data_IF_070897848017
#
_entry.id   IF_070897848017
#
_cell.length_a   1.000
_cell.length_b   1.000
_cell.length_c   1.000
_cell.angle_alpha   90.00
_cell.angle_beta   90.00
_cell.angle_gamma   90.00
#
_symmetry.space_group_name_H-M   'P 1'
#
loop_
_entity.id
_entity.type
_entity.pdbx_description
1 polymer ?
#
# COMPACT_ATOMS: atom_id res chain seq x y z
N UNK A 1 -6.95 42.01 51.64
CA UNK A 1 -7.97 40.80 51.01
C UNK A 1 -7.65 40.72 49.32
N UNK A 2 -6.83 39.71 49.49
CA UNK A 2 -6.32 39.25 47.54
C UNK A 2 -5.74 37.41 48.06
N UNK A 3 -5.83 37.05 48.53
CA UNK A 3 -5.21 35.29 48.74
C UNK A 3 -6.05 34.53 49.06
N UNK A 4 -7.60 34.93 48.26
CA UNK A 4 -8.54 33.40 48.58
C UNK A 4 -9.01 32.86 47.08
N UNK A 5 -8.50 33.36 46.20
CA UNK A 5 -8.89 32.63 44.70
C UNK A 5 -7.57 31.84 44.35
N UNK A 6 -6.77 31.26 44.57
CA UNK A 6 -5.89 30.41 43.87
C UNK A 6 -5.91 29.29 44.14
N UNK A 7 -6.29 28.61 45.23
CA UNK A 7 -6.68 27.74 45.87
C UNK A 7 -7.89 26.90 44.99
N UNK A 8 -8.77 27.54 45.03
CA UNK A 8 -9.56 26.73 44.46
C UNK A 8 -9.87 26.20 42.34
N UNK A 9 -8.61 26.89 41.90
CA UNK A 9 -8.38 27.00 40.82
C UNK A 9 -7.26 25.63 40.62
N UNK A 10 -6.61 25.54 41.07
CA UNK A 10 -5.56 24.16 41.34
C UNK A 10 -6.02 22.94 41.65
N UNK A 11 -7.30 22.87 42.54
CA UNK A 11 -8.17 21.95 42.91
C UNK A 11 -8.76 21.52 41.77
N UNK A 12 -9.38 22.48 41.10
CA UNK A 12 -10.49 22.22 39.69
C UNK A 12 -9.74 21.54 38.94
N UNK A 13 -8.50 21.80 38.50
CA UNK A 13 -7.66 20.80 37.18
C UNK A 13 -6.91 19.93 37.70
N UNK A 14 -6.60 19.65 38.80
CA UNK A 14 -5.93 18.15 39.77
C UNK A 14 -7.12 17.41 39.40
N UNK A 15 -8.53 17.71 40.12
CA UNK A 15 -9.69 16.12 39.73
C UNK A 15 -9.86 16.09 38.00
N UNK A 16 -9.63 17.50 37.08
CA UNK A 16 -9.89 17.02 35.40
C UNK A 16 -9.22 16.40 35.25
N UNK A 17 -7.76 16.55 35.73
CA UNK A 17 -6.87 15.56 34.88
C UNK A 17 -6.85 14.61 35.62
N UNK A 18 -7.00 14.24 36.71
CA UNK A 18 -7.30 12.75 37.21
C UNK A 18 -8.43 12.22 36.72
N UNK A 19 -9.79 12.63 36.89
CA UNK A 19 -10.40 11.68 36.01
C UNK A 19 -10.10 11.46 33.92
N UNK A 20 -9.59 12.31 33.52
CA UNK A 20 -9.13 12.23 31.91
C UNK A 20 -8.80 10.98 32.22
N UNK A 21 -7.19 10.88 32.98
CA UNK A 21 -6.55 9.30 33.18
C UNK A 21 -6.69 8.24 33.40
N UNK A 22 -8.09 8.00 34.38
CA UNK A 22 -8.68 6.92 34.79
C UNK A 22 -9.69 6.76 33.75
N UNK A 23 -10.38 7.94 32.78
CA UNK A 23 -11.06 7.09 31.64
C UNK A 23 -10.01 6.51 30.26
N UNK A 24 -8.26 7.27 30.28
CA UNK A 24 -8.22 6.68 29.60
C UNK A 24 -7.42 5.06 30.09
N UNK A 25 -6.81 4.67 30.87
CA UNK A 25 -6.60 3.78 31.44
C UNK A 25 -7.59 2.73 31.18
N UNK A 26 -9.23 3.07 31.55
CA UNK A 26 -10.19 2.09 31.15
C UNK A 26 -10.74 2.13 30.17
N UNK A 27 -10.30 2.64 29.20
CA UNK A 27 -10.02 2.47 27.50
C UNK A 27 -9.25 1.16 27.11
N UNK A 28 -7.79 1.59 27.28
CA UNK A 28 -6.76 0.59 27.56
C UNK A 28 -6.94 -1.01 28.29
N UNK A 29 -7.52 -0.64 28.89
CA UNK A 29 -8.15 -2.35 29.76
C UNK A 29 -9.28 -3.12 29.33
N UNK A 30 -9.79 -2.45 28.42
CA UNK A 30 -10.89 -3.13 27.81
C UNK A 30 -10.54 -3.73 26.09
N UNK A 31 -9.42 -3.33 25.32
CA UNK A 31 -8.76 -3.91 24.63
C UNK A 31 -7.53 -5.25 25.06
N UNK A 32 -7.61 -5.51 26.54
CA UNK A 32 -7.04 -6.43 26.68
C UNK A 32 -7.64 -7.73 27.23
N UNK A 33 -8.80 -7.76 27.08
CA UNK A 33 -9.45 -8.96 27.64
C UNK A 33 -10.99 -9.45 26.66
N UNK A 34 -10.49 -9.40 25.40
CA UNK A 34 -11.60 -10.20 24.48
C UNK A 34 -10.10 -11.26 24.15
N UNK A 35 -10.12 -12.27 25.05
CA UNK A 35 -9.61 -13.68 25.23
C UNK A 35 -11.28 -14.57 24.58
N UNK A 36 -11.80 -13.98 23.57
CA UNK A 36 -12.49 -14.85 22.91
C UNK A 36 -12.42 -16.41 23.28
N UNK A 37 -13.39 -17.17 24.11
CA UNK A 37 -13.49 -18.57 23.94
C UNK A 37 -12.52 -19.02 22.41
N UNK A 38 -11.39 -20.10 22.66
CA UNK A 38 -11.14 -20.97 21.19
C UNK A 38 -11.98 -21.70 21.32
N UNK A 39 -13.55 -21.51 20.73
CA UNK A 39 -13.71 -22.58 19.75
C UNK A 39 -12.51 -23.29 19.04
N UNK A 40 -11.97 -24.16 18.90
CA UNK A 40 -11.08 -24.56 18.22
C UNK A 40 -11.76 -25.23 16.56
N UNK A 41 -12.32 -24.09 16.11
CA UNK A 41 -12.45 -24.24 14.77
C UNK A 41 -11.01 -23.76 14.15
N UNK A 42 -9.86 -24.77 13.75
CA UNK A 42 -9.00 -24.14 12.85
C UNK A 42 -10.03 -23.44 11.64
N UNK A 43 -8.99 -22.22 11.05
CA UNK A 43 -9.60 -21.69 9.73
C UNK A 43 -9.82 -22.55 8.68
N UNK A 44 -11.08 -23.31 8.39
CA UNK A 44 -11.33 -24.72 7.88
C UNK A 44 -10.93 -24.08 6.16
N UNK A 45 -10.44 -24.22 5.56
CA UNK A 45 -10.64 -24.24 3.78
C UNK A 45 -12.25 -24.29 3.42
N UNK A 46 -13.14 -22.89 2.96
CA UNK A 46 -13.94 -23.47 2.71
C UNK A 46 -14.52 -24.22 1.79
N UNK A 47 -13.19 -24.95 0.98
CA UNK A 47 -13.85 -25.72 -0.19
C UNK A 47 -13.65 -25.02 -1.53
N UNK A 48 -13.64 -26.06 -2.65
CA UNK A 48 -14.43 -25.77 -4.06
C UNK A 48 -15.54 -25.29 -3.83
N UNK A 49 -15.72 -23.63 -4.16
CA UNK A 49 -17.72 -23.09 -3.95
C UNK A 49 -17.69 -23.30 -5.53
N UNK A 50 -18.86 -24.01 -5.67
CA UNK A 50 -19.47 -24.86 -6.47
C UNK A 50 -20.64 -23.41 -6.99
N UNK A 51 -20.87 -22.41 -6.98
CA UNK A 51 -21.44 -21.71 -6.74
C UNK A 51 -20.56 -20.42 -8.07
N UNK A 52 -21.10 -19.72 -9.35
CA UNK A 52 -19.87 -18.54 -10.10
C UNK A 52 -19.84 -17.46 -8.56
N UNK A 53 -18.75 -17.64 -7.81
CA UNK A 53 -18.20 -17.11 -6.97
C UNK A 53 -17.21 -16.13 -8.12
N UNK A 54 -18.50 -14.49 -8.43
CA UNK A 54 -17.75 -13.08 -8.46
C UNK A 54 -16.26 -12.86 -7.77
N UNK A 55 -14.94 -12.80 -8.71
CA UNK A 55 -13.67 -12.79 -8.42
C UNK A 55 -14.24 -11.11 -7.50
N UNK A 56 -13.30 -11.17 -6.13
CA UNK A 56 -13.54 -9.83 -5.29
C UNK A 56 -14.81 -9.27 -4.65
N UNK A 57 -15.79 -10.60 -4.50
CA UNK A 57 -16.80 -10.31 -3.46
C UNK A 57 -16.12 -11.01 -1.98
N UNK A 58 -17.10 -10.65 -1.06
CA UNK A 58 -17.00 -10.69 0.51
C UNK A 58 -17.13 -12.16 0.71
N UNK A 59 -16.61 -12.54 1.81
CA UNK A 59 -16.70 -14.12 2.04
C UNK A 59 -17.95 -14.33 2.63
N UNK A 60 -18.60 -15.39 2.22
CA UNK A 60 -19.94 -15.59 2.10
C UNK A 60 -20.77 -15.64 3.90
N UNK A 61 -19.66 -16.04 4.79
CA UNK A 61 -20.00 -16.05 5.79
C UNK A 61 -19.42 -14.70 7.28
N UNK A 62 -19.38 -13.70 6.36
CA UNK A 62 -19.28 -12.41 7.25
C UNK A 62 -20.10 -12.09 8.34
N UNK A 63 -19.85 -11.89 9.48
CA UNK A 63 -20.83 -11.43 10.24
C UNK A 63 -20.98 -9.67 9.35
N UNK A 64 -22.17 -9.21 10.18
CA UNK A 64 -22.26 -7.58 9.82
C UNK A 64 -21.77 -6.76 10.15
N UNK A 65 -20.32 -6.62 10.83
CA UNK A 65 -19.17 -5.94 10.84
C UNK A 65 -18.04 -5.99 10.24
N UNK A 66 -17.58 -7.51 9.38
CA UNK A 66 -16.79 -7.54 8.83
C UNK A 66 -17.31 -7.52 7.51
N UNK A 67 -18.69 -7.60 7.26
CA UNK A 67 -18.99 -7.25 6.30
C UNK A 67 -18.76 -6.14 5.72
N UNK A 68 -19.00 -4.75 6.75
CA UNK A 68 -19.36 -3.38 6.82
C UNK A 68 -17.50 -2.93 6.81
N UNK A 69 -16.51 -3.41 7.49
CA UNK A 69 -15.31 -3.39 7.37
C UNK A 69 -14.47 -3.73 5.92
N UNK A 70 -15.26 -4.67 4.95
CA UNK A 70 -14.59 -5.05 4.11
C UNK A 70 -15.07 -3.65 2.59
N UNK A 71 -16.59 -3.12 2.74
CA UNK A 71 -17.07 -2.48 2.61
C UNK A 71 -16.02 -1.08 2.10
N UNK A 72 -15.86 -0.65 3.61
CA UNK A 72 -14.83 0.87 4.04
C UNK A 72 -13.69 -0.06 3.45
N UNK A 73 -12.48 -0.95 3.38
CA UNK A 73 -11.62 -1.01 2.69
C UNK A 73 -12.06 -1.14 0.99
N UNK A 74 -13.04 -1.83 0.50
CA UNK A 74 -13.39 -1.76 -0.77
C UNK A 74 -13.50 -0.06 -1.33
N UNK A 75 -14.47 0.73 -0.38
CA UNK A 75 -14.40 2.18 -0.54
C UNK A 75 -12.97 3.45 -0.92
N UNK A 76 -12.18 2.83 0.07
CA UNK A 76 -10.69 3.72 0.05
C UNK A 76 -9.64 2.70 -0.79
N UNK A 77 -9.69 1.54 -1.28
CA UNK A 77 -9.24 0.93 -2.53
C UNK A 77 -9.67 1.40 -3.54
N UNK A 78 -10.85 2.02 -3.99
CA UNK A 78 -11.34 2.66 -5.04
C UNK A 78 -11.19 4.18 -4.51
N UNK A 79 -11.15 4.90 -3.73
CA UNK A 79 -10.76 6.23 -3.51
C UNK A 79 -10.17 6.30 -4.70
N UNK A 80 -9.86 7.52 -5.33
CA UNK A 80 -9.29 8.45 -6.54
C UNK A 80 -8.87 9.70 -5.72
N UNK A 81 -7.28 9.60 -5.50
CA UNK A 81 -6.64 10.79 -4.58
C UNK A 81 -5.91 11.74 -5.47
N UNK A 82 -6.19 13.00 -5.30
CA UNK A 82 -5.37 13.83 -6.22
C UNK A 82 -3.91 14.61 -5.71
N UNK A 83 -3.02 15.25 -6.19
CA UNK A 83 -1.89 15.83 -5.18
C UNK A 83 -2.80 17.45 -4.62
N UNK A 84 -3.09 17.79 -4.87
CA UNK A 84 -4.20 19.26 -4.43
C UNK A 84 -5.36 19.18 -3.53
N UNK A 85 -6.25 17.93 -3.87
CA UNK A 85 -7.62 18.31 -3.28
C UNK A 85 -8.22 18.63 -4.55
N UNK A 86 -8.00 19.48 -5.32
CA UNK A 86 -8.09 20.11 -5.82
C UNK A 86 -9.59 19.86 -7.65
N UNK A 87 -9.78 18.55 -7.30
CA UNK A 87 -10.56 17.85 -8.93
C UNK A 87 -11.44 17.45 -8.10
N UNK A 88 -12.60 17.88 -8.45
CA UNK A 88 -13.88 17.76 -8.90
C UNK A 88 -14.48 16.45 -8.63
N UNK A 89 -15.11 15.90 -7.38
CA UNK A 89 -15.24 14.82 -7.45
C UNK A 89 -14.26 13.88 -7.34
N UNK A 90 -12.70 13.97 -6.99
CA UNK A 90 -12.25 12.81 -6.48
C UNK A 90 -11.79 13.58 -5.30
N UNK A 91 -12.54 12.66 -3.85
CA UNK A 91 -12.43 13.43 -2.25
C UNK A 91 -10.87 13.42 -1.54
N UNK A 92 -10.28 12.54 -2.37
CA UNK A 92 -8.98 12.28 -2.08
C UNK A 92 -7.90 13.45 -2.29
N UNK A 93 -6.73 14.00 -1.18
CA UNK A 93 -5.66 14.29 -1.22
C UNK A 93 -4.67 13.70 -0.93
N UNK A 94 -3.61 14.54 -1.61
CA UNK A 94 -1.90 13.56 -0.97
C UNK A 94 -1.25 12.88 -1.39
N UNK A 95 -1.69 12.86 -3.26
CA UNK A 95 -1.28 11.87 -4.14
C UNK A 95 0.22 12.54 -4.32
N UNK A 96 1.29 11.62 -4.73
CA UNK A 96 2.66 12.20 -4.46
C UNK A 96 2.44 12.44 -6.40
N UNK A 97 2.62 13.96 -6.28
CA UNK A 97 3.16 14.60 -7.58
C UNK A 97 3.88 13.93 -8.56
N UNK A 98 4.72 13.23 -8.16
CA UNK A 98 5.71 12.31 -8.94
C UNK A 98 4.60 11.00 -9.66
N UNK A 99 3.65 10.54 -9.44
CA UNK A 99 3.15 9.38 -9.40
C UNK A 99 2.08 9.32 -10.81
N UNK A 100 2.02 8.08 -11.21
CA UNK A 100 1.76 8.41 -12.71
C UNK A 100 -0.09 7.72 -12.84
N UNK A 101 -0.93 7.21 -11.34
CA UNK A 101 -1.80 6.63 -11.15
C UNK A 101 -2.79 7.27 -10.12
N UNK A 102 -4.00 7.28 -9.28
CA UNK A 102 -4.54 8.23 -9.02
C UNK A 102 -5.40 7.25 -7.65
N UNK A 103 -5.20 5.92 -8.02
CA UNK A 103 -5.88 4.94 -7.52
C UNK A 103 -5.05 3.77 -6.96
N UNK A 104 -5.27 2.65 -6.06
CA UNK A 104 -5.41 1.08 -6.29
C UNK A 104 -6.03 0.79 -7.16
N UNK A 105 -7.24 0.89 -7.39
CA UNK A 105 -7.82 -0.02 -8.15
C UNK A 105 -7.57 0.20 -9.70
N UNK A 106 -6.85 1.45 -9.74
CA UNK A 106 -6.47 1.69 -11.67
C UNK A 106 -5.63 0.79 -11.80
N UNK A 107 -4.82 0.17 -11.13
CA UNK A 107 -3.86 -0.66 -11.50
C UNK A 107 -3.95 -2.83 -11.10
N UNK A 108 -5.12 -2.35 -10.05
CA UNK A 108 -5.13 -3.51 -9.45
C UNK A 108 -7.25 -4.53 -9.81
N UNK A 109 -7.22 -4.14 -10.87
CA UNK A 109 -8.79 -4.14 -11.39
C UNK A 109 -8.75 -5.29 -11.98
N UNK A 110 -8.10 -6.53 -12.52
CA UNK A 110 -8.71 -7.82 -12.99
C UNK A 110 -8.22 -9.35 -12.24
N UNK A 111 -8.88 -9.89 -11.73
CA UNK A 111 -10.53 -9.79 -13.00
C UNK A 111 -11.06 -9.25 -12.19
N UNK A 112 -11.35 -8.82 -10.97
CA UNK A 112 -12.33 -7.51 -10.14
C UNK A 112 -10.91 -7.04 -9.45
N UNK A 113 -11.75 -5.58 -8.82
CA UNK A 113 -10.98 -4.94 -7.93
C UNK A 113 -10.10 -5.78 -7.30
N UNK A 114 -8.89 -5.25 -6.69
CA UNK A 114 -8.02 -5.88 -5.89
C UNK A 114 -7.44 -7.07 -6.63
N UNK A 115 -7.34 -6.98 -7.80
CA UNK A 115 -6.46 -8.33 -8.85
C UNK A 115 -5.20 -7.70 -9.83
N UNK A 116 -5.18 -8.33 -10.33
CA UNK A 116 -3.70 -8.00 -11.34
C UNK A 116 -4.23 -6.44 -12.07
N UNK A 117 -3.38 -6.16 -13.36
CA UNK A 117 -3.12 -5.06 -13.83
C UNK A 117 -4.56 -5.14 -14.90
N UNK A 118 -5.15 -4.11 -15.08
CA UNK A 118 -6.19 -4.29 -16.16
C UNK A 118 -5.60 -4.45 -17.73
N UNK A 119 -6.68 -5.57 -18.02
CA UNK A 119 -6.55 -6.03 -19.27
C UNK A 119 -7.09 -4.89 -20.31
N UNK A 120 -6.67 -4.37 -20.65
CA UNK A 120 -6.95 -2.87 -21.65
C UNK A 120 -7.84 -3.98 -23.22
N UNK A 121 -7.66 -4.48 -23.46
CA UNK A 121 -8.21 -5.48 -24.47
C UNK A 121 -9.37 -6.30 -24.55
N UNK A 122 -9.75 -6.44 -23.03
CA UNK A 122 -10.93 -7.01 -22.66
C UNK A 122 -12.05 -6.14 -21.44
N UNK A 123 -13.39 -6.32 -22.50
CA UNK A 123 -14.70 -6.28 -21.29
C UNK A 123 -14.43 -6.39 -20.07
N UNK A 124 -14.43 -5.39 -18.69
CA UNK A 124 -15.27 -4.42 -19.27
C UNK A 124 -14.34 -3.11 -19.19
N UNK A 125 -12.72 -3.34 -19.55
CA UNK A 125 -11.62 -2.30 -19.73
C UNK A 125 -11.41 -1.96 -21.01
N UNK A 126 -12.37 -1.47 -21.45
CA UNK A 126 -12.17 -1.17 -23.45
C UNK A 126 -11.45 0.35 -23.20
N UNK A 127 -9.95 -0.07 -23.43
CA UNK A 127 -9.52 1.63 -23.16
C UNK A 127 -7.80 1.29 -23.13
N UNK A 128 -7.32 2.66 -23.26
CA UNK A 128 -6.03 2.70 -23.09
C UNK A 128 -5.25 2.10 -21.70
N UNK A 129 -4.26 1.72 -21.32
CA UNK A 129 -3.47 1.59 -20.40
C UNK A 129 -3.65 2.56 -19.78
N UNK A 130 -4.36 2.72 -18.34
CA UNK A 130 -4.29 3.54 -17.10
C UNK A 130 -3.01 4.74 -16.91
N UNK A 131 -1.77 4.46 -17.32
CA UNK A 131 -0.81 4.99 -17.20
C UNK A 131 -0.81 6.21 -18.50
N UNK A 132 -0.82 5.33 -19.67
CA UNK A 132 -1.49 6.33 -20.78
C UNK A 132 -2.58 7.54 -21.11
N UNK A 133 -3.65 6.78 -20.31
CA UNK A 133 -4.53 7.93 -20.22
C UNK A 133 -4.75 8.73 -19.00
N UNK A 134 -3.96 9.06 -18.02
CA UNK A 134 -3.24 9.93 -16.97
C UNK A 134 -2.40 10.51 -17.82
N UNK A 135 -1.45 10.17 -18.46
CA UNK A 135 -0.52 10.78 -19.25
C UNK A 135 -0.98 12.29 -20.18
N UNK A 136 -2.13 11.39 -21.14
CA UNK A 136 -2.87 11.85 -21.90
C UNK A 136 -4.00 12.91 -21.01
N UNK A 137 -4.30 12.79 -20.42
CA UNK A 137 -5.22 13.96 -19.64
C UNK A 137 -4.54 14.70 -19.20
N UNK A 138 -3.62 14.97 -18.68
CA UNK A 138 -2.26 15.58 -18.39
C UNK A 138 -1.80 16.96 -19.47
N UNK A 139 -2.42 17.16 -20.82
CA UNK A 139 -2.15 18.35 -21.42
C UNK A 139 -1.56 18.02 -22.67
N UNK A 140 -1.09 16.83 -22.44
CA UNK A 140 -0.18 15.65 -23.89
C UNK A 140 0.79 16.24 -24.45
N UNK A 141 2.09 16.65 -23.13
CA UNK A 141 3.51 17.00 -23.36
C UNK A 141 3.93 15.78 -22.85
N UNK A 142 3.29 14.60 -22.36
CA UNK A 142 4.45 13.42 -21.59
C UNK A 142 5.09 12.51 -22.47
N UNK A 143 6.27 12.35 -22.39
CA UNK A 143 6.58 10.91 -23.29
C UNK A 143 6.73 9.88 -22.19
N UNK A 144 5.79 9.07 -23.05
CA UNK A 144 5.52 7.71 -22.94
C UNK A 144 7.11 6.81 -22.76
N UNK A 145 7.27 6.41 -21.16
CA UNK A 145 8.48 5.57 -21.58
C UNK A 145 8.35 4.24 -22.31
N UNK A 146 9.32 3.64 -22.82
CA UNK A 146 9.41 2.50 -23.87
C UNK A 146 8.68 1.36 -23.62
N UNK A 147 8.82 1.31 -22.07
CA UNK A 147 7.99 -0.15 -21.55
C UNK A 147 6.68 0.16 -21.80
N UNK A 148 5.76 0.83 -21.72
CA UNK A 148 4.25 1.31 -21.57
C UNK A 148 3.66 1.22 -22.93
N UNK A 149 2.98 0.27 -23.01
CA UNK A 149 2.66 0.37 -24.42
C UNK A 149 0.85 0.18 -23.85
N UNK A 150 0.30 0.45 -24.90
CA UNK A 150 -1.26 0.74 -25.05
C UNK A 150 -2.29 -0.74 -24.83
N UNK A 151 -1.73 -1.55 -25.23
CA UNK A 151 -2.50 -2.76 -24.98
C UNK A 151 -1.47 -3.94 -24.09
N UNK A 152 -0.49 -2.84 -23.28
CA UNK A 152 -0.02 -3.64 -22.35
C UNK A 152 -0.20 -3.74 -20.86
N UNK A 153 0.16 -4.63 -20.30
CA UNK A 153 -0.11 -4.31 -18.78
C UNK A 153 0.56 -3.10 -17.98
N UNK A 154 0.08 -2.31 -16.89
CA UNK A 154 0.41 -1.41 -16.22
C UNK A 154 1.83 -2.22 -15.40
N UNK A 155 3.27 -1.40 -15.62
CA UNK A 155 4.12 -1.71 -15.38
C UNK A 155 5.02 -0.21 -14.81
N UNK A 156 5.70 -0.71 -13.82
CA UNK A 156 6.36 -0.06 -12.84
C UNK A 156 7.54 -0.17 -12.99
N UNK A 157 8.90 0.60 -13.10
CA UNK A 157 10.24 0.50 -12.94
C UNK A 157 11.03 0.25 -11.93
N UNK A 158 11.87 -0.45 -11.44
CA UNK A 158 12.90 -0.45 -10.14
C UNK A 158 13.72 -0.65 -10.61
N UNK A 159 14.82 0.85 -10.01
CA UNK A 159 16.16 0.33 -9.84
C UNK A 159 16.82 -0.41 -8.61
N UNK A 160 17.13 -1.68 -9.15
CA UNK A 160 17.83 -2.43 -8.07
C UNK A 160 18.74 -1.69 -7.15
N UNK A 161 20.08 -0.76 -7.79
CA UNK A 161 21.04 0.02 -7.42
C UNK A 161 20.72 1.38 -7.31
N UNK A 162 21.29 1.95 -6.44
CA UNK A 162 20.79 3.34 -6.25
C UNK A 162 22.02 4.22 -7.37
N UNK A 163 21.40 5.52 -7.91
CA UNK A 163 21.87 6.38 -8.47
C UNK A 163 22.47 7.24 -8.32
N UNK A 164 23.59 7.65 -8.76
CA UNK A 164 24.35 9.36 -7.97
C UNK A 164 23.69 9.93 -8.91
N UNK A 165 24.03 11.00 -7.99
CA UNK A 165 23.47 12.80 -9.02
C UNK A 165 23.92 12.89 -10.12
N UNK A 166 25.57 12.18 -10.57
CA UNK A 166 25.99 12.05 -11.72
C UNK A 166 25.26 10.77 -13.10
N UNK A 167 23.97 10.32 -12.73
CA UNK A 167 23.49 9.08 -13.30
C UNK A 167 24.31 7.76 -12.97
N UNK A 168 25.43 7.40 -12.83
CA UNK A 168 26.42 6.29 -12.51
C UNK A 168 25.36 5.70 -11.42
N UNK A 169 25.07 3.81 -11.96
CA UNK A 169 24.68 3.44 -10.63
C UNK A 169 25.70 2.26 -10.05
N UNK A 170 25.31 1.94 -8.73
CA UNK A 170 26.21 2.35 -7.52
C UNK A 170 25.92 0.21 -7.54
N UNK A 171 26.70 0.02 -6.54
CA UNK A 171 26.47 -1.38 -5.84
C UNK A 171 26.03 -1.44 -4.95
N UNK A 172 25.37 0.19 -4.83
CA UNK A 172 24.45 -0.16 -3.03
C UNK A 172 22.87 -0.24 -3.46
N UNK A 173 22.09 -0.81 -3.28
CA UNK A 173 20.88 -1.10 -3.04
C UNK A 173 20.03 -0.20 -2.95
N UNK A 174 18.90 -0.37 -3.60
CA UNK A 174 18.12 0.89 -3.82
C UNK A 174 17.12 1.15 -2.93
N UNK A 175 17.03 -0.35 -1.74
CA UNK A 175 16.02 -0.75 -0.83
C UNK A 175 14.80 -0.64 -1.27
N UNK A 176 14.16 -0.23 -2.47
CA UNK A 176 13.07 -0.90 -3.01
C UNK A 176 11.86 -0.03 -3.38
N UNK A 177 12.48 1.29 -3.74
CA UNK A 177 11.49 2.37 -4.01
C UNK A 177 11.79 2.01 -5.72
N UNK A 178 10.37 2.31 -6.04
CA UNK A 178 9.72 2.29 -7.03
C UNK A 178 10.49 3.04 -8.54
N UNK A 179 11.13 3.28 -9.25
CA UNK A 179 11.17 4.72 -10.37
C UNK A 179 9.47 5.24 -11.10
N UNK A 180 8.98 5.57 -10.72
CA UNK A 180 7.78 5.44 -12.13
C UNK A 180 7.72 7.15 -12.31
N UNK A 181 7.35 6.77 -14.01
CA UNK A 181 7.17 7.78 -14.89
C UNK A 181 6.27 8.88 -14.32
N UNK A 182 6.92 10.24 -14.56
CA UNK A 182 6.13 11.44 -13.88
C UNK A 182 5.52 11.82 -15.33
N UNK A 183 4.55 12.60 -14.16
CA UNK A 183 3.18 13.23 -15.29
C UNK A 183 3.58 14.72 -14.99
N UNK A 184 3.89 15.67 -15.99
CA UNK A 184 3.95 17.04 -16.23
C UNK A 184 2.51 17.42 -16.71
N UNK A 185 2.28 18.86 -16.05
CA UNK A 185 1.12 19.23 -16.55
C UNK A 185 -0.28 18.92 -15.76
N UNK A 186 -0.19 18.44 -14.46
CA UNK A 186 -1.18 17.91 -14.01
C UNK A 186 -2.33 19.35 -13.56
N UNK A 187 -3.35 19.11 -13.43
CA UNK A 187 -4.13 20.52 -13.23
C UNK A 187 -4.53 20.51 -11.92
N UNK A 188 -3.85 19.46 -11.07
CA UNK A 188 -4.42 19.16 -9.30
C UNK A 188 -2.67 19.48 -8.87
N UNK A 189 -1.95 19.79 -9.75
CA UNK A 189 -0.67 20.11 -9.42
C UNK A 189 0.64 21.31 -10.29
N UNK A 190 -0.64 22.14 -10.48
CA UNK A 190 0.06 23.31 -11.03
C UNK A 190 1.34 23.99 -10.58
N UNK A 191 2.45 24.40 -11.70
CA UNK A 191 3.60 25.03 -11.85
C UNK A 191 4.84 23.47 -11.20
N UNK A 192 3.96 22.55 -10.73
CA UNK A 192 4.89 21.07 -9.95
C UNK A 192 5.42 20.65 -11.85
N UNK A 193 6.61 20.55 -11.68
CA UNK A 193 7.58 19.78 -13.11
C UNK A 193 8.87 18.61 -12.19
N UNK A 194 8.45 17.41 -12.49
CA UNK A 194 9.48 16.54 -11.99
C UNK A 194 10.07 15.67 -13.40
N UNK A 195 11.61 15.77 -12.88
CA UNK A 195 12.44 15.52 -14.31
C UNK A 195 11.62 13.74 -14.23
N UNK A 196 11.49 13.33 -15.63
CA UNK A 196 11.73 12.23 -16.06
C UNK A 196 13.07 10.97 -15.44
N UNK A 197 12.56 9.70 -14.75
CA UNK A 197 13.53 9.21 -14.83
C UNK A 197 14.29 8.69 -16.07
N UNK A 198 15.88 8.61 -15.95
CA UNK A 198 16.36 7.85 -17.12
C UNK A 198 15.94 6.58 -17.76
N UNK A 199 15.05 5.88 -17.85
CA UNK A 199 14.99 4.05 -17.93
C UNK A 199 15.62 3.75 -19.15
N UNK A 200 15.58 4.39 -20.10
CA UNK A 200 16.70 3.83 -21.27
C UNK A 200 18.23 4.01 -21.00
N UNK A 201 18.79 4.67 -20.12
CA UNK A 201 20.03 4.44 -19.38
C UNK A 201 20.11 3.42 -18.29
N UNK A 202 19.37 3.21 -17.38
CA UNK A 202 18.90 2.13 -16.26
C UNK A 202 18.48 0.86 -16.87
N UNK A 203 18.28 0.80 -18.60
CA UNK A 203 18.37 -0.88 -19.31
C UNK A 203 19.19 -0.69 -20.00
N UNK A 204 20.37 0.23 -20.30
CA UNK A 204 21.71 -0.39 -20.63
C UNK A 204 22.82 -0.69 -19.58
N UNK A 205 22.24 0.16 -18.20
CA UNK A 205 23.45 -0.75 -17.21
C UNK A 205 22.84 -1.89 -16.54
N UNK A 206 21.79 -2.39 -16.76
CA UNK A 206 20.67 -3.89 -16.50
C UNK A 206 20.85 -3.63 -15.13
N UNK A 207 20.43 -2.02 -14.59
CA UNK A 207 19.69 -1.24 -13.81
C UNK A 207 18.24 -1.36 -13.33
N UNK A 208 17.22 -2.16 -14.13
CA UNK A 208 15.87 -1.86 -14.24
C UNK A 208 15.35 -3.27 -13.78
N UNK A 209 14.36 -3.37 -13.67
CA UNK A 209 13.33 -4.27 -13.35
C UNK A 209 12.03 -4.11 -13.77
N UNK A 210 10.86 -4.69 -14.04
CA UNK A 210 9.65 -4.25 -14.13
C UNK A 210 8.84 -5.15 -13.34
N UNK A 211 7.74 -4.48 -13.07
CA UNK A 211 7.42 -5.31 -11.54
C UNK A 211 5.22 -5.07 -12.15
N UNK A 212 4.86 -5.94 -12.38
CA UNK A 212 3.04 -5.88 -11.99
C UNK A 212 2.28 -5.39 -11.26
N UNK A 213 1.38 -5.22 -10.86
CA UNK A 213 0.63 -5.19 -9.89
C UNK A 213 0.27 -6.83 -9.61
N UNK A 214 0.19 -7.03 -8.55
CA UNK A 214 0.08 -8.58 -7.72
C UNK A 214 -1.38 -8.91 -6.91
N UNK A 215 -2.10 -9.48 -7.70
CA UNK A 215 -3.54 -9.90 -6.92
C UNK A 215 -2.94 -9.61 -5.58
N UNK A 216 -4.23 -9.19 -4.38
CA UNK A 216 -3.98 -9.23 -3.56
C UNK A 216 -5.68 -9.62 -2.28
N UNK A 217 -6.16 -10.42 -3.44
CA UNK A 217 -7.50 -11.27 -2.68
C UNK A 217 -6.72 -12.30 -1.76
N UNK A 218 -7.41 -12.24 -0.70
CA UNK A 218 -6.94 -13.34 0.34
C UNK A 218 -5.98 -13.21 1.15
N UNK A 219 -5.14 -11.75 1.47
CA UNK A 219 -4.10 -11.50 1.77
C UNK A 219 -4.54 -11.42 3.70
N UNK A 220 -5.97 -10.81 4.08
CA UNK A 220 -6.25 -11.03 5.19
C UNK A 220 -6.29 -12.66 6.16
N UNK A 221 -6.65 -13.53 4.77
CA UNK A 221 -6.22 -15.00 5.30
C UNK A 221 -5.14 -15.45 5.53
N UNK A 222 -4.01 -14.58 4.27
CA UNK A 222 -2.66 -15.22 4.88
C UNK A 222 -2.47 -14.80 5.66
N UNK A 223 -2.93 -13.56 6.75
CA UNK A 223 -2.13 -12.94 7.67
C UNK A 223 -2.54 -13.79 9.49
N UNK A 224 -3.53 -14.17 8.78
CA UNK A 224 -3.75 -15.20 10.10
C UNK A 224 -3.56 -16.32 9.96
N UNK A 225 -2.98 -16.93 9.19
CA UNK A 225 -1.55 -18.36 8.97
C UNK A 225 -0.78 -17.85 10.62
N UNK A 226 -1.23 -19.20 11.18
CA UNK A 226 -0.17 -19.03 12.36
C UNK A 226 1.45 -19.30 11.96
N UNK A 227 2.62 -18.81 12.70
CA UNK A 227 4.10 -19.07 12.32
C UNK A 227 4.51 -20.47 12.12
N UNK A 228 3.71 -21.52 12.70
CA UNK A 228 4.44 -22.50 13.17
C UNK A 228 3.62 -23.46 11.82
N UNK A 229 2.91 -23.09 11.27
CA UNK A 229 2.08 -23.55 10.05
C UNK A 229 2.99 -23.38 9.08
N UNK A 230 3.27 -22.23 9.16
CA UNK A 230 4.61 -22.07 8.24
C UNK A 230 5.55 -22.68 8.02
N UNK A 231 6.36 -22.70 9.30
CA UNK A 231 7.22 -23.81 9.67
C UNK A 231 7.23 -25.27 9.72
N UNK A 232 6.18 -25.63 9.71
CA UNK A 232 5.59 -26.77 9.91
C UNK A 232 5.45 -27.21 8.40
N UNK A 233 4.72 -26.60 7.57
CA UNK A 233 4.95 -26.93 6.29
C UNK A 233 6.29 -26.69 5.39
N UNK A 234 6.88 -25.45 5.76
CA UNK A 234 8.23 -25.86 5.48
C UNK A 234 8.93 -27.38 5.65
N UNK A 235 9.24 -27.63 6.97
CA UNK A 235 9.61 -28.82 7.61
C UNK A 235 8.63 -30.28 6.89
N UNK A 236 7.58 -30.28 6.43
CA UNK A 236 7.30 -31.22 5.30
C UNK A 236 7.70 -31.60 4.36
N UNK A 237 7.44 -33.18 4.15
CA UNK A 237 8.04 -33.53 2.67
C UNK A 237 9.57 -33.22 2.61
N UNK A 238 10.38 -32.93 3.70
CA UNK A 238 11.85 -32.66 3.61
C UNK A 238 12.74 -33.40 2.23
N UNK A 239 12.56 -34.61 2.08
CA UNK A 239 13.05 -35.72 1.05
C UNK A 239 12.06 -35.28 -0.21
N UNK A 240 10.94 -35.15 -0.48
CA UNK A 240 10.38 -34.76 -1.75
C UNK A 240 10.82 -33.64 -2.53
N UNK A 241 10.90 -32.76 -1.12
CA UNK A 241 11.44 -31.22 -1.44
C UNK A 241 13.07 -31.02 -2.02
N UNK A 242 13.79 -32.16 -1.07
CA UNK A 242 15.22 -32.03 -1.81
C UNK A 242 15.40 -32.48 -3.12
N UNK A 243 14.95 -33.56 -2.94
CA UNK A 243 14.72 -33.90 -4.57
C UNK A 243 14.29 -33.51 -5.82
N UNK A 244 13.12 -32.53 -5.51
CA UNK A 244 13.25 -31.70 -6.78
C UNK A 244 13.78 -30.11 -6.46
N UNK A 245 14.43 -29.85 -5.78
CA UNK A 245 15.76 -28.64 -5.68
C UNK A 245 14.78 -27.35 -4.94
N UNK A 246 13.18 -28.21 -4.38
CA UNK A 246 12.70 -26.84 -3.82
C UNK A 246 13.05 -26.32 -1.89
N UNK A 247 13.62 -25.37 -1.97
CA UNK A 247 14.04 -24.47 -1.05
C UNK A 247 13.56 -23.20 -0.80
N UNK A 248 13.07 -22.89 0.57
CA UNK A 248 12.48 -22.05 1.35
C UNK A 248 13.00 -21.21 2.42
N UNK A 249 13.02 -20.05 3.00
CA UNK A 249 13.29 -19.42 3.93
C UNK A 249 12.12 -18.50 4.06
N UNK A 250 11.76 -18.44 5.32
CA UNK A 250 10.73 -17.39 5.90
C UNK A 250 11.66 -16.33 6.36
N UNK A 251 10.86 -14.87 5.96
CA UNK A 251 11.78 -13.36 6.57
C UNK A 251 11.03 -13.49 7.79
N UNK A 252 12.17 -12.70 8.51
CA UNK A 252 11.75 -12.39 10.17
C UNK A 252 11.70 -10.99 10.88
N UNK A 253 10.28 -10.55 11.21
CA UNK A 253 10.50 -9.58 11.69
C UNK A 253 11.51 -8.89 12.54
N UNK A 254 12.12 -7.61 12.56
CA UNK A 254 13.68 -7.01 13.37
C UNK A 254 12.95 -6.87 15.00
N UNK A 255 11.84 -6.66 14.92
CA UNK A 255 11.15 -6.31 16.10
C UNK A 255 10.80 -7.41 16.93
N UNK A 256 10.64 -8.47 16.85
CA UNK A 256 9.97 -9.26 17.11
C UNK A 256 10.30 -10.56 16.53
N UNK A 257 10.39 -10.99 15.94
CA UNK A 257 10.94 -12.39 15.23
C UNK A 257 9.56 -13.11 15.25
N UNK A 258 8.85 -11.93 14.57
CA UNK A 258 7.72 -13.13 14.01
C UNK A 258 7.87 -13.15 12.47
N UNK A 259 7.34 -13.79 11.39
CA UNK A 259 7.43 -14.80 10.45
C UNK A 259 6.83 -13.11 9.16
N UNK A 260 7.48 -12.91 8.31
CA UNK A 260 6.99 -11.51 7.48
C UNK A 260 6.32 -12.40 6.79
N UNK A 261 5.47 -11.69 5.58
CA UNK A 261 4.27 -11.87 4.85
C UNK A 261 4.26 -11.56 3.60
N UNK A 262 4.18 -9.81 4.00
CA UNK A 262 3.94 -9.13 2.85
C UNK A 262 4.83 -8.20 2.26
N UNK A 263 4.71 -7.51 1.18
CA UNK A 263 5.40 -6.97 0.14
C UNK A 263 6.72 -7.54 -0.67
N UNK A 264 7.37 -6.58 -1.16
CA UNK A 264 8.71 -7.29 -2.00
C UNK A 264 9.70 -8.37 -0.83
N UNK A 265 9.59 -9.69 -0.97
CA UNK A 265 10.47 -10.76 -0.55
C UNK A 265 9.88 -11.11 0.55
N UNK A 266 8.82 -10.81 1.17
CA UNK A 266 7.89 -10.52 2.31
C UNK A 266 8.59 -9.67 3.51
N UNK A 267 8.66 -8.33 3.26
CA UNK A 267 9.48 -7.73 4.11
C UNK A 267 8.16 -7.09 5.48
N UNK A 268 7.08 -7.30 5.38
CA UNK A 268 6.37 -6.51 6.21
C UNK A 268 5.86 -7.71 6.77
N UNK A 269 5.07 -7.73 7.78
CA UNK A 269 4.64 -8.56 8.79
C UNK A 269 3.08 -8.94 8.70
N UNK A 270 2.74 -7.40 8.98
CA UNK A 270 1.21 -7.21 9.13
C UNK A 270 0.60 -6.77 7.78
N UNK A 271 -0.87 -6.96 7.65
CA UNK A 271 -1.39 -6.19 6.46
C UNK A 271 -1.23 -4.43 6.28
N UNK A 272 -1.44 -3.51 7.88
CA UNK A 272 -1.42 -2.50 8.68
C UNK A 272 -0.09 -1.64 8.02
N UNK A 273 1.12 -2.70 8.51
CA UNK A 273 2.24 -2.17 7.75
C UNK A 273 2.16 -1.99 6.41
N UNK A 274 1.51 -3.10 5.49
CA UNK A 274 1.94 -3.11 4.20
C UNK A 274 1.60 -2.26 3.53
N UNK A 275 0.30 -1.65 4.34
CA UNK A 275 -1.08 -1.13 3.91
C UNK A 275 -0.20 0.21 3.55
N UNK A 276 0.44 0.24 4.95
CA UNK A 276 1.28 1.88 4.83
C UNK A 276 2.57 2.29 3.89
N UNK A 277 2.63 1.55 3.92
CA UNK A 277 4.05 0.74 2.88
C UNK A 277 3.63 1.26 1.50
N UNK A 278 2.60 0.73 1.09
CA UNK A 278 1.88 0.57 -0.40
C UNK A 278 1.15 2.33 -0.73
N UNK A 279 0.53 2.81 0.26
CA UNK A 279 0.25 3.77 0.19
C UNK A 279 1.36 4.76 -0.44
N UNK A 280 2.20 4.91 0.43
CA UNK A 280 3.84 5.67 0.53
C UNK A 280 4.65 5.54 -0.74
N UNK A 281 4.77 4.09 -1.13
CA UNK A 281 5.72 3.65 -2.10
C UNK A 281 5.09 3.65 -3.80
N UNK A 282 3.50 3.23 -3.70
CA UNK A 282 2.94 3.29 -4.74
C UNK A 282 1.94 4.07 -5.66
N UNK A 283 1.60 5.13 -4.28
CA UNK A 283 0.58 6.29 -4.79
C UNK A 283 1.64 7.48 -4.29
N UNK A 284 2.75 7.44 -3.36
CA UNK A 284 3.29 9.12 -2.59
C UNK A 284 2.72 9.39 -1.41
N UNK A 285 1.43 9.09 -1.31
CA UNK A 285 0.39 9.26 0.28
C UNK A 285 1.64 8.88 1.13
N UNK A 286 1.76 9.88 2.70
CA UNK A 286 2.41 9.61 3.60
C UNK A 286 1.44 9.74 4.68
N UNK A 287 1.78 8.83 5.52
CA UNK A 287 1.31 8.29 6.88
C UNK A 287 2.42 8.10 7.95
N UNK A 288 1.18 8.08 9.30
CA UNK A 288 1.96 7.69 10.24
C UNK A 288 3.12 6.88 10.79
N UNK A 289 3.14 6.16 9.94
CA UNK A 289 4.09 4.81 9.34
C UNK A 289 5.12 4.98 8.88
N UNK A 290 4.73 5.86 7.21
CA UNK A 290 6.01 6.12 6.51
C UNK A 290 5.61 7.71 6.24
N UNK A 291 6.07 8.09 6.82
CA UNK A 291 6.21 10.04 6.97
C UNK A 291 6.90 11.06 5.94
N UNK A 292 7.56 10.15 4.99
CA UNK A 292 8.65 10.89 4.03
C UNK A 292 8.00 10.68 2.91
N UNK A 293 7.80 11.53 1.57
CA UNK A 293 7.71 11.60 0.14
C UNK A 293 8.45 10.94 -0.34
N UNK A 294 8.77 9.99 -1.02
CA UNK A 294 9.89 9.26 -1.64
C UNK A 294 10.09 9.52 -2.58
N UNK A 295 9.62 10.52 -3.30
CA UNK A 295 10.17 10.75 -4.68
C UNK A 295 10.79 12.21 -4.16
N UNK A 296 11.02 12.33 -3.33
CA UNK A 296 11.71 13.35 -3.13
C UNK A 296 11.20 15.11 -3.81
N UNK A 297 9.94 15.37 -3.94
CA UNK A 297 9.86 15.98 -5.18
C UNK A 297 10.46 17.42 -4.64
N UNK A 298 10.52 18.19 -6.09
CA UNK A 298 11.26 20.03 -5.55
C UNK A 298 9.81 20.62 -4.53
N UNK A 299 10.20 21.50 -4.04
CA UNK A 299 9.76 22.57 -2.99
C UNK A 299 7.96 22.84 -3.76
N UNK A 300 8.43 22.85 -5.38
CA UNK A 300 7.48 23.21 -6.44
C UNK A 300 6.03 22.02 -6.50
N UNK A 301 6.07 21.53 -6.09
CA UNK A 301 5.71 19.78 -6.21
C UNK A 301 5.37 19.66 -4.50
N UNK A 302 5.32 20.50 -3.77
CA UNK A 302 4.55 20.17 -2.26
C UNK A 302 3.80 21.08 -1.92
N UNK A 303 2.52 20.07 -2.09
CA UNK A 303 0.99 20.77 -1.80
C UNK A 303 0.34 20.21 -0.50
N UNK A 304 0.82 19.11 -0.18
CA UNK A 304 0.32 18.64 1.57
C UNK A 304 1.42 18.36 2.38
N UNK A 305 0.81 19.27 3.85
CA UNK A 305 1.54 18.72 4.91
C UNK A 305 1.51 17.38 4.55
N UNK A 306 2.99 16.96 5.70
CA UNK A 306 2.86 15.65 5.95
C UNK A 306 2.65 15.07 7.28
N UNK A 307 2.53 14.09 7.48
CA UNK A 307 1.94 12.89 7.32
C UNK A 307 0.48 13.52 6.32
N UNK A 308 -0.30 13.34 5.48
CA UNK A 308 -1.79 13.41 4.70
C UNK A 308 -3.29 12.52 5.03
N UNK A 309 -2.31 11.25 5.48
CA UNK A 309 -3.09 10.22 5.89
C UNK A 309 -2.88 9.59 7.99
#
# INVERSE_FOLDING_TARGET
MKTLRFGTLVCAVLTASMIITTLIVRAQSREGSQQGSTSSGGASDPGVRSDAVTVGTPLLSLSAAQLQFFQDGLSRFLQVDSVSGSISGEPGTGLGPGFNSNSCASCHAQPAVGGTSPNTAAYPFVGPNPQIAAASDSGGNNSIPYFISADGPVREARFPFAVTASGSVTQTPDGGVHDVFTIAGRSDAPNCSMAQPNFEHMQRENNIIFRIPTPVFGAGLIENIADATILANMAANAQLKSQLGIAGHPNYSGNDGSITRFGWKAQNKSLEVFAGEAYNVEIGVTNELFQNERANPPASCLYNPTPED
#
